data_IF_384741207340
#
_entry.id   IF_384741207340
#
_cell.length_a   1.000
_cell.length_b   1.000
_cell.length_c   1.000
_cell.angle_alpha   90.00
_cell.angle_beta   90.00
_cell.angle_gamma   90.00
#
_symmetry.space_group_name_H-M   'P 1'
#
loop_
_entity.id
_entity.type
_entity.pdbx_description
1 polymer ?
#
# COMPACT_ATOMS: atom_id res chain seq x y z
N UNK A 1 21.54 7.15 68.08
CA UNK A 1 21.45 6.12 67.34
C UNK A 1 20.37 6.49 66.33
N UNK A 2 20.82 7.08 64.64
CA UNK A 2 19.87 7.32 63.84
C UNK A 2 20.42 6.12 62.65
N UNK A 3 19.65 5.17 62.37
CA UNK A 3 19.53 4.05 61.17
C UNK A 3 19.52 5.18 59.79
N UNK A 4 20.13 5.29 58.74
CA UNK A 4 19.41 5.74 57.61
C UNK A 4 18.29 5.16 57.23
N UNK A 5 16.82 5.90 56.87
CA UNK A 5 16.14 5.13 55.70
C UNK A 5 16.41 4.81 54.44
N UNK A 6 16.79 4.11 54.25
CA UNK A 6 16.74 3.67 52.96
C UNK A 6 15.50 3.51 51.75
N UNK A 7 15.68 4.54 50.23
CA UNK A 7 14.94 4.55 49.86
C UNK A 7 14.16 3.50 49.25
N UNK A 8 13.16 3.19 49.07
CA UNK A 8 12.03 2.33 48.31
C UNK A 8 12.90 2.54 47.11
N UNK A 9 12.83 1.50 46.51
CA UNK A 9 12.84 1.60 44.93
C UNK A 9 11.92 1.80 44.11
N UNK A 10 12.41 3.32 43.31
CA UNK A 10 11.42 3.60 42.81
C UNK A 10 11.27 2.64 41.51
N UNK A 11 10.03 1.97 41.33
CA UNK A 11 9.47 1.31 39.97
C UNK A 11 9.09 1.87 39.15
N UNK A 12 10.39 1.60 38.29
CA UNK A 12 10.34 2.02 36.69
C UNK A 12 9.21 1.55 35.93
N UNK A 13 8.13 2.58 35.46
CA UNK A 13 7.00 2.21 35.11
C UNK A 13 7.62 0.89 33.67
N UNK A 14 6.69 -0.12 33.97
CA UNK A 14 7.25 -1.19 32.87
C UNK A 14 6.25 -0.57 31.62
N UNK A 15 7.49 -0.22 30.14
CA UNK A 15 6.97 -0.18 29.38
C UNK A 15 6.20 -1.62 29.01
N UNK A 16 5.27 -1.68 28.66
CA UNK A 16 5.26 -2.97 27.98
C UNK A 16 4.93 -2.30 26.10
N UNK A 17 5.81 -1.79 26.09
CA UNK A 17 5.90 -1.58 24.25
C UNK A 17 6.32 -2.79 24.00
N UNK A 18 5.81 -3.96 23.91
CA UNK A 18 6.05 -4.87 22.75
C UNK A 18 5.64 -4.79 21.73
N UNK A 19 5.15 -3.65 20.62
CA UNK A 19 5.31 -3.25 19.80
C UNK A 19 6.66 -2.68 19.07
N UNK A 20 7.08 -3.84 18.07
CA UNK A 20 8.30 -4.14 17.37
C UNK A 20 7.56 -3.65 15.92
N UNK A 21 8.25 -2.21 15.51
CA UNK A 21 7.67 -1.27 14.04
C UNK A 21 9.39 -1.77 13.13
N UNK A 22 8.68 -2.44 12.14
CA UNK A 22 9.93 -2.84 11.26
C UNK A 22 9.76 -1.79 9.84
N UNK A 23 10.68 -1.08 9.66
CA UNK A 23 10.31 -0.16 7.84
C UNK A 23 10.50 -1.29 7.29
N UNK A 24 10.09 -1.22 5.92
CA UNK A 24 10.31 -1.99 5.13
C UNK A 24 10.05 -1.09 3.76
N UNK A 25 10.38 -1.87 2.21
CA UNK A 25 10.00 -1.48 0.83
C UNK A 25 8.64 -2.04 0.61
N UNK A 26 7.80 -1.00 -0.09
CA UNK A 26 6.69 -1.88 -0.57
C UNK A 26 7.14 -3.01 -1.99
N UNK A 27 7.86 -3.24 -2.10
CA UNK A 27 8.64 -4.00 -3.27
C UNK A 27 8.99 -5.39 -2.94
N UNK A 28 9.18 -5.62 -0.96
CA UNK A 28 9.51 -6.53 -0.74
C UNK A 28 8.45 -6.64 -0.12
N UNK A 29 7.44 -6.87 0.35
CA UNK A 29 6.40 -7.34 0.13
C UNK A 29 5.59 -8.79 -0.94
N UNK A 30 5.54 -9.37 -0.16
CA UNK A 30 5.29 -11.23 -1.32
C UNK A 30 4.22 -10.83 -1.81
N UNK A 31 3.23 -9.94 -2.27
CA UNK A 31 2.19 -10.41 -2.84
C UNK A 31 1.78 -11.62 -3.71
N UNK A 32 2.35 -11.35 -4.63
CA UNK A 32 2.84 -12.40 -5.95
C UNK A 32 3.61 -13.65 -5.28
N UNK A 33 3.86 -14.20 -4.54
CA UNK A 33 5.15 -14.71 -4.01
C UNK A 33 3.85 -15.66 -2.81
N UNK A 34 3.26 -14.75 -2.19
CA UNK A 34 2.40 -16.02 -1.28
C UNK A 34 1.12 -16.53 -2.03
N UNK A 35 0.86 -17.89 -1.65
CA UNK A 35 -0.67 -18.21 -2.31
C UNK A 35 -1.92 -17.72 -1.79
N UNK A 36 -3.06 -17.54 -2.58
CA UNK A 36 -3.49 -17.16 -2.08
C UNK A 36 -4.53 -17.50 -0.64
N UNK A 37 -4.08 -17.94 -0.15
CA UNK A 37 -4.47 -18.07 1.26
C UNK A 37 -4.16 -16.90 2.37
N UNK A 38 -4.53 -15.88 1.80
CA UNK A 38 -4.77 -14.60 2.77
C UNK A 38 -6.12 -14.82 3.29
N UNK A 39 -7.06 -15.43 2.43
CA UNK A 39 -8.82 -15.32 2.70
C UNK A 39 -8.56 -16.39 3.83
N UNK A 40 -9.27 -15.57 5.05
CA UNK A 40 -9.62 -16.10 6.41
C UNK A 40 -10.77 -17.37 6.19
N UNK A 41 -11.12 -17.58 5.31
CA UNK A 41 -12.50 -18.60 4.90
C UNK A 41 -11.62 -19.91 4.65
N UNK A 42 -12.49 -20.71 4.93
CA UNK A 42 -12.48 -22.02 4.70
C UNK A 42 -11.63 -22.36 3.23
N UNK A 43 -10.68 -23.37 2.92
CA UNK A 43 -10.45 -23.69 1.75
C UNK A 43 -11.62 -24.69 1.12
N UNK A 44 -12.01 -24.06 -0.15
CA UNK A 44 -13.01 -24.77 -0.62
C UNK A 44 -11.94 -25.72 -1.76
N UNK A 45 -12.20 -26.78 -1.23
CA UNK A 45 -11.51 -28.08 -1.58
C UNK A 45 -12.20 -29.07 -2.87
N UNK A 46 -13.50 -28.47 -2.31
CA UNK A 46 -15.04 -29.31 -3.76
C UNK A 46 -15.40 -27.92 -3.99
N UNK A 47 -15.58 -28.41 -5.40
CA UNK A 47 -16.63 -27.24 -6.02
C UNK A 47 -18.08 -28.22 -6.45
N UNK A 48 -18.80 -28.65 -5.70
CA UNK A 48 -20.05 -29.16 -5.87
C UNK A 48 -20.79 -29.54 -7.72
N UNK A 49 -20.97 -30.76 -8.45
CA UNK A 49 -21.25 -30.71 -9.46
C UNK A 49 -22.66 -29.36 -10.17
N UNK A 50 -22.46 -29.17 -11.25
CA UNK A 50 -23.40 -27.85 -11.21
C UNK A 50 -23.06 -27.07 -10.53
N UNK A 51 -22.63 -26.47 -9.97
CA UNK A 51 -21.85 -25.02 -9.60
C UNK A 51 -21.97 -24.38 -10.54
N UNK A 52 -22.93 -23.31 -10.54
CA UNK A 52 -22.65 -21.98 -11.36
C UNK A 52 -22.45 -20.41 -10.38
N UNK A 53 -20.94 -20.57 -10.81
CA UNK A 53 -20.35 -19.06 -9.99
C UNK A 53 -20.83 -18.23 -11.36
N UNK A 54 -22.08 -17.40 -10.90
CA UNK A 54 -23.13 -16.35 -12.30
C UNK A 54 -21.90 -15.48 -11.92
N UNK A 55 -20.91 -14.58 -13.00
CA UNK A 55 -20.75 -13.43 -13.28
C UNK A 55 -21.81 -12.35 -12.93
N UNK A 56 -21.88 -11.93 -11.34
CA UNK A 56 -23.50 -11.01 -11.23
C UNK A 56 -23.12 -10.59 -12.21
N UNK A 57 -24.48 -9.73 -12.55
CA UNK A 57 -24.72 -8.90 -13.72
C UNK A 57 -24.52 -7.07 -12.47
N UNK A 58 -23.89 -7.53 -12.00
CA UNK A 58 -22.86 -6.67 -10.73
C UNK A 58 -21.64 -6.92 -10.63
N UNK A 59 -20.63 -6.33 -11.57
CA UNK A 59 -19.39 -6.56 -11.66
C UNK A 59 -19.26 -6.74 -9.60
N UNK A 60 -18.34 -8.18 -9.16
CA UNK A 60 -18.28 -8.56 -8.27
C UNK A 60 -17.92 -7.84 -7.11
N UNK A 61 -18.66 -7.23 -5.73
CA UNK A 61 -18.14 -6.00 -5.56
C UNK A 61 -17.16 -6.03 -4.52
N UNK A 62 -16.19 -5.37 -5.11
CA UNK A 62 -14.98 -5.03 -5.11
C UNK A 62 -14.65 -5.11 -3.34
N UNK A 63 -15.59 -4.25 -2.61
CA UNK A 63 -15.30 -3.97 -1.47
C UNK A 63 -16.90 -4.60 -0.65
N UNK A 64 -16.43 -4.57 0.71
CA UNK A 64 -17.68 -5.32 1.74
C UNK A 64 -17.15 -3.83 3.18
N UNK A 65 -18.03 -3.42 3.54
CA UNK A 65 -17.72 -2.35 4.90
C UNK A 65 -17.76 -3.86 6.03
N UNK A 66 -16.58 -3.74 6.59
CA UNK A 66 -16.49 -4.84 8.18
C UNK A 66 -17.30 -4.42 9.21
N UNK A 67 -16.99 -2.77 9.70
CA UNK A 67 -17.09 -2.28 10.35
C UNK A 67 -15.93 -0.93 11.08
N UNK A 68 -16.18 -0.43 12.00
CA UNK A 68 -15.02 -0.18 13.19
C UNK A 68 -13.91 1.02 12.16
N UNK A 69 -14.73 1.62 10.92
CA UNK A 69 -14.10 2.41 9.59
C UNK A 69 -13.39 1.75 8.48
N UNK A 70 -13.26 0.06 8.71
CA UNK A 70 -12.48 -0.61 8.04
C UNK A 70 -13.64 -1.07 6.54
N UNK A 71 -13.04 -1.19 5.82
CA UNK A 71 -13.34 -1.59 4.21
C UNK A 71 -12.27 -2.87 3.73
N UNK A 72 -13.07 -3.96 3.47
CA UNK A 72 -12.18 -4.92 2.63
C UNK A 72 -12.91 -5.16 1.32
N UNK A 73 -11.35 -4.91 0.63
CA UNK A 73 -11.40 -5.01 -0.52
C UNK A 73 -10.62 -6.01 -1.68
N UNK A 74 -11.14 -6.29 -2.66
CA UNK A 74 -10.70 -7.63 -3.95
C UNK A 74 -10.81 -7.09 -4.97
N UNK A 75 -9.20 -7.67 -4.90
CA UNK A 75 -8.00 -6.76 -6.13
C UNK A 75 -9.03 -7.86 -7.48
N UNK A 76 -8.61 -7.65 -8.88
CA UNK A 76 -9.02 -8.30 -10.09
C UNK A 76 -8.32 -9.35 -10.19
N UNK A 77 -7.06 -10.05 -9.30
CA UNK A 77 -6.86 -11.38 -9.08
C UNK A 77 -7.36 -11.91 -8.13
N UNK A 78 -8.24 -11.97 -7.24
CA UNK A 78 -8.48 -12.46 -6.05
C UNK A 78 -8.04 -12.22 -4.72
N UNK A 79 -7.10 -11.48 -4.66
CA UNK A 79 -6.69 -11.27 -3.13
C UNK A 79 -7.37 -10.22 -2.40
N UNK A 80 -7.71 -10.00 -1.46
CA UNK A 80 -8.03 -9.18 -0.89
C UNK A 80 -6.98 -8.45 0.37
N UNK A 81 -6.88 -6.85 0.77
CA UNK A 81 -6.87 -6.10 1.60
C UNK A 81 -8.24 -5.54 2.41
N UNK A 82 -7.29 -4.97 3.74
CA UNK A 82 -8.27 -4.13 4.78
C UNK A 82 -7.70 -2.67 4.13
N UNK A 83 -8.78 -1.56 4.47
CA UNK A 83 -8.20 -0.18 4.45
C UNK A 83 -9.30 0.41 5.63
N UNK A 84 -8.84 1.11 6.33
CA UNK A 84 -9.65 2.08 7.25
C UNK A 84 -9.24 3.48 6.73
N UNK A 85 -10.40 4.29 6.36
CA UNK A 85 -10.49 5.25 5.67
C UNK A 85 -10.16 6.54 6.53
N UNK A 86 -10.73 6.04 7.73
CA UNK A 86 -10.25 7.58 8.56
C UNK A 86 -8.77 7.63 9.00
N UNK A 87 -8.31 6.53 8.67
CA UNK A 87 -6.63 6.78 9.28
C UNK A 87 -5.92 6.37 8.09
N UNK A 88 -6.37 6.24 6.98
CA UNK A 88 -5.30 6.11 5.89
C UNK A 88 -4.83 4.95 6.04
N UNK A 89 -5.15 3.74 6.61
CA UNK A 89 -3.76 2.72 6.71
C UNK A 89 -4.67 1.89 5.98
N UNK A 90 -3.50 0.77 5.14
CA UNK A 90 -3.74 -0.19 4.57
C UNK A 90 -3.17 -1.28 4.72
N UNK A 91 -3.74 -2.19 5.09
CA UNK A 91 -3.53 -4.07 5.36
C UNK A 91 -3.40 -5.23 5.01
N UNK A 92 -2.95 -6.09 4.82
CA UNK A 92 -3.20 -7.08 4.44
C UNK A 92 -3.70 -8.46 5.99
N UNK A 93 -3.05 -7.78 7.06
CA UNK A 93 -3.34 -8.07 8.03
C UNK A 93 -5.31 -8.69 8.43
N UNK A 94 -5.64 -9.38 9.06
CA UNK A 94 -7.36 -9.75 9.39
C UNK A 94 -7.82 -8.83 10.41
N UNK A 95 -8.17 -7.83 9.75
CA UNK A 95 -9.09 -6.50 10.80
C UNK A 95 -10.08 -7.17 11.58
N UNK A 96 -10.99 -8.45 10.88
CA UNK A 96 -11.79 -9.27 11.97
C UNK A 96 -11.33 -10.09 13.30
N UNK A 97 -10.33 -10.22 13.54
CA UNK A 97 -9.62 -10.16 14.89
C UNK A 97 -9.15 -9.50 15.25
N UNK A 98 -10.27 -9.29 16.67
CA UNK A 98 -9.95 -8.20 17.34
C UNK A 98 -8.49 -7.68 17.92
N UNK A 99 -7.96 -8.48 18.47
CA UNK A 99 -6.41 -8.53 19.05
C UNK A 99 -5.15 -7.91 17.89
N UNK A 100 -5.59 -8.22 16.47
CA UNK A 100 -4.94 -7.69 15.65
C UNK A 100 -5.91 -6.00 14.92
N UNK A 101 -6.45 -6.36 14.88
CA UNK A 101 -7.29 -4.66 14.68
C UNK A 101 -6.66 -3.67 15.71
N UNK A 102 -6.37 -3.98 17.05
CA UNK A 102 -6.19 -3.46 18.32
C UNK A 102 -4.43 -2.94 17.83
N UNK A 103 -3.71 -3.76 17.66
CA UNK A 103 -2.74 -3.88 17.68
C UNK A 103 -2.11 -2.82 16.03
N UNK A 104 -2.93 -3.18 15.47
CA UNK A 104 -2.70 -1.99 14.04
C UNK A 104 -2.95 -0.80 14.17
N UNK A 105 -4.21 -0.51 14.88
CA UNK A 105 -4.46 0.85 15.53
C UNK A 105 -3.48 1.19 16.57
N UNK A 106 -3.04 0.82 17.65
CA UNK A 106 -1.83 0.95 18.19
C UNK A 106 -0.60 1.46 17.64
N UNK A 107 0.03 0.64 16.87
CA UNK A 107 1.36 0.80 15.41
C UNK A 107 0.76 1.81 14.64
N UNK A 108 -0.22 2.16 14.10
CA UNK A 108 -0.95 3.61 13.38
C UNK A 108 -0.42 4.39 14.54
N UNK A 109 -0.74 4.92 15.52
CA UNK A 109 -1.21 5.83 16.54
C UNK A 109 0.56 6.10 16.61
N UNK A 110 1.38 5.52 17.33
CA UNK A 110 2.62 5.24 17.55
C UNK A 110 3.86 5.87 16.35
N UNK A 111 3.32 5.41 15.64
CA UNK A 111 3.87 5.76 14.28
C UNK A 111 3.55 7.26 13.16
N UNK A 112 2.51 7.69 13.96
CA UNK A 112 1.67 9.10 13.53
C UNK A 112 2.08 9.73 14.72
N UNK A 113 2.34 9.69 15.96
CA UNK A 113 3.06 10.38 17.17
C UNK A 113 4.35 10.95 16.80
N UNK A 114 5.34 9.76 16.48
CA UNK A 114 6.49 10.03 16.14
C UNK A 114 6.73 10.62 14.73
N UNK A 115 6.12 10.60 14.28
CA UNK A 115 6.17 11.31 12.66
C UNK A 115 5.84 12.80 12.45
N UNK A 116 4.65 13.09 13.78
CA UNK A 116 4.43 14.65 13.63
C UNK A 116 5.30 15.20 14.49
N UNK A 117 6.30 15.09 14.81
CA UNK A 117 7.65 15.62 15.35
C UNK A 117 8.16 16.17 14.20
N UNK A 118 8.55 15.95 12.83
CA UNK A 118 8.83 16.65 11.48
C UNK A 118 8.01 16.24 10.90
N UNK A 119 6.77 16.50 10.81
CA UNK A 119 5.89 16.53 9.51
C UNK A 119 4.60 16.75 9.99
N UNK A 120 3.74 17.53 10.72
CA UNK A 120 2.68 17.68 11.46
C UNK A 120 1.01 17.23 10.13
N UNK A 121 1.28 16.44 9.05
CA UNK A 121 0.45 16.40 7.59
C UNK A 121 0.98 14.84 7.90
N UNK A 122 1.65 14.18 8.59
CA UNK A 122 1.77 12.70 8.45
C UNK A 122 0.59 11.62 8.51
N UNK A 123 -0.95 12.29 9.48
CA UNK A 123 -1.72 11.76 9.53
C UNK A 123 -2.14 11.69 7.95
N UNK A 124 -2.05 12.42 7.35
CA UNK A 124 -2.67 12.66 6.02
C UNK A 124 -2.03 11.48 4.93
N UNK A 125 -1.03 11.12 5.40
CA UNK A 125 -0.28 10.37 4.55
C UNK A 125 -1.04 8.85 4.43
N UNK A 126 -1.07 7.97 3.73
CA UNK A 126 -1.33 6.60 3.57
C UNK A 126 -0.46 5.92 4.12
N UNK A 127 -0.58 5.32 5.28
CA UNK A 127 0.41 4.25 5.98
C UNK A 127 -0.07 2.51 5.60
N UNK A 128 0.78 1.84 5.54
CA UNK A 128 0.84 0.61 5.48
C UNK A 128 0.93 -0.20 6.90
N UNK A 129 0.56 -0.77 6.89
CA UNK A 129 0.76 -1.72 8.39
C UNK A 129 0.44 -3.21 8.38
N UNK A 130 1.25 -4.39 8.61
CA UNK A 130 0.94 -5.35 8.38
C UNK A 130 1.57 -6.10 9.90
N UNK A 131 1.05 -6.77 10.07
CA UNK A 131 1.09 -7.68 11.56
C UNK A 131 2.16 -8.85 10.77
N UNK A 132 3.90 -9.18 11.26
CA UNK A 132 4.50 -10.44 10.48
C UNK A 132 4.35 -11.57 12.03
N UNK A 133 4.27 -10.89 13.18
CA UNK A 133 4.20 -12.21 14.25
C UNK A 133 3.65 -11.19 15.58
N UNK A 134 2.48 -11.96 15.78
CA UNK A 134 1.49 -11.61 16.80
C UNK A 134 1.70 -13.05 18.20
N UNK A 135 1.79 -12.32 19.25
CA UNK A 135 1.74 -13.25 20.54
C UNK A 135 1.05 -12.72 21.99
N UNK A 136 1.39 -13.18 23.42
CA UNK A 136 -0.07 -12.28 24.11
C UNK A 136 0.95 -11.38 24.61
N UNK A 137 2.29 -10.74 24.31
CA UNK A 137 2.82 -9.64 24.91
C UNK A 137 3.22 -9.14 23.80
N UNK A 138 4.13 -9.33 22.33
CA UNK A 138 4.30 -8.73 21.46
C UNK A 138 3.67 -8.62 20.80
N UNK A 139 4.25 -7.54 19.46
CA UNK A 139 3.47 -7.63 18.16
C UNK A 139 4.33 -7.10 17.67
N UNK A 140 5.08 -7.90 15.86
CA UNK A 140 6.21 -7.39 15.12
C UNK A 140 5.15 -6.49 14.19
N UNK A 141 5.44 -5.48 13.83
CA UNK A 141 4.70 -5.18 12.20
C UNK A 141 5.78 -4.47 11.34
N UNK A 142 5.32 -4.84 10.11
CA UNK A 142 6.41 -3.84 9.26
C UNK A 142 4.98 -3.08 8.86
N UNK A 143 5.57 -1.83 8.01
CA UNK A 143 5.41 -0.54 7.84
C UNK A 143 6.17 0.44 6.69
N UNK A 144 5.43 1.27 6.36
CA UNK A 144 6.15 2.65 5.28
C UNK A 144 4.53 3.31 5.48
N UNK A 145 4.88 4.67 5.12
CA UNK A 145 3.66 5.69 4.56
C UNK A 145 4.32 5.93 2.74
N UNK A 146 3.14 6.59 2.23
CA UNK A 146 3.11 6.94 1.28
C UNK A 146 2.82 8.48 1.24
N UNK A 147 3.77 9.65 0.81
CA UNK A 147 3.72 10.81 0.29
C UNK A 147 2.90 10.39 -1.70
N UNK A 148 1.80 10.77 -1.79
CA UNK A 148 0.73 10.71 -3.12
C UNK A 148 1.28 11.67 -3.64
N UNK A 149 1.74 12.84 -3.14
CA UNK A 149 2.23 14.37 -3.69
C UNK A 149 3.41 14.40 -4.36
N UNK A 150 4.60 13.88 -3.82
CA UNK A 150 5.53 13.43 -4.43
C UNK A 150 6.02 12.36 -4.96
N UNK A 151 5.04 11.19 -4.88
CA UNK A 151 5.29 9.64 -5.28
C UNK A 151 6.21 8.88 -5.12
N UNK A 152 6.26 9.29 -3.94
CA UNK A 152 7.44 8.01 -2.74
C UNK A 152 7.11 7.70 -1.43
N UNK A 153 7.38 6.22 -1.04
CA UNK A 153 6.80 5.93 -0.24
C UNK A 153 8.24 6.82 0.90
N UNK A 154 8.02 6.39 2.10
CA UNK A 154 8.77 7.25 3.40
C UNK A 154 8.35 6.50 4.77
N UNK A 155 9.69 6.58 5.98
CA UNK A 155 9.50 6.34 6.74
C UNK A 155 9.66 7.21 7.87
N UNK A 156 9.37 7.12 9.42
CA UNK A 156 8.90 7.62 10.49
C UNK A 156 10.90 7.46 11.22
N UNK A 157 11.37 6.12 11.09
CA UNK A 157 12.43 6.60 11.60
C UNK A 157 14.19 6.85 10.61
N UNK A 158 14.75 7.00 11.01
CA UNK A 158 15.98 7.23 10.39
C UNK A 158 16.47 5.71 9.99
N UNK A 159 16.81 5.16 8.82
CA UNK A 159 17.00 4.00 8.06
C UNK A 159 18.07 4.08 7.24
N UNK A 160 18.63 3.30 7.13
CA UNK A 160 20.43 2.85 5.97
C UNK A 160 19.42 2.64 4.89
N UNK A 161 19.31 2.72 3.75
CA UNK A 161 18.73 2.50 2.24
C UNK A 161 19.10 0.95 2.21
N UNK A 162 20.45 0.74 2.61
CA UNK A 162 20.09 -0.83 2.69
C UNK A 162 20.04 -1.76 3.65
N UNK A 163 19.43 -1.25 4.86
CA UNK A 163 18.33 -2.55 5.17
C UNK A 163 16.80 -2.54 4.76
N UNK A 164 16.86 -1.61 3.38
CA UNK A 164 15.75 -1.80 2.82
C UNK A 164 15.86 -2.13 1.41
N UNK A 165 16.65 -3.12 1.04
CA UNK A 165 17.24 -3.78 0.39
C UNK A 165 17.86 -2.71 -0.81
N UNK A 166 18.26 -1.51 -0.62
CA UNK A 166 18.64 -0.90 -1.69
C UNK A 166 20.09 0.03 -1.40
N UNK A 167 20.49 0.19 -2.47
CA UNK A 167 22.44 0.94 -2.72
C UNK A 167 22.12 2.31 -1.49
N UNK A 168 23.62 2.59 -1.69
CA UNK A 168 23.47 4.17 -1.12
C UNK A 168 23.47 4.75 -2.48
N UNK A 169 23.11 5.80 -1.99
CA UNK A 169 23.14 7.00 -3.54
C UNK A 169 23.76 8.52 -3.09
N UNK A 170 24.91 9.26 -3.96
CA UNK A 170 25.25 10.16 -3.97
C UNK A 170 24.42 11.44 -3.87
N UNK A 171 23.25 10.86 -4.23
CA UNK A 171 22.84 12.68 -4.73
C UNK A 171 21.21 12.38 -4.60
N UNK A 172 19.82 13.21 -3.92
CA UNK A 172 18.87 13.21 -3.89
C UNK A 172 17.11 13.21 -5.02
N UNK A 173 18.09 13.43 -6.23
CA UNK A 173 17.60 12.78 -7.48
C UNK A 173 17.72 10.98 -7.51
N UNK A 174 18.96 10.79 -7.36
CA UNK A 174 18.91 9.15 -7.76
C UNK A 174 18.18 8.41 -6.62
N UNK A 175 18.13 8.60 -5.12
CA UNK A 175 17.16 8.42 -4.09
C UNK A 175 15.74 8.63 -4.66
N UNK A 176 15.32 9.97 -5.22
CA UNK A 176 13.83 9.91 -5.81
C UNK A 176 13.47 9.34 -6.89
N UNK A 177 14.80 8.95 -8.07
CA UNK A 177 14.25 7.84 -9.30
C UNK A 177 14.39 6.23 -8.49
N UNK A 178 14.56 6.09 -7.39
CA UNK A 178 14.40 4.44 -6.83
C UNK A 178 13.32 4.51 -6.31
N UNK A 179 13.34 5.67 -5.80
CA UNK A 179 11.45 5.25 -4.70
C UNK A 179 10.90 5.36 -5.32
N UNK A 180 10.71 6.02 -6.18
CA UNK A 180 8.95 6.66 -7.39
C UNK A 180 8.43 4.93 -7.69
N UNK A 181 9.61 4.35 -8.51
CA UNK A 181 8.96 2.81 -8.53
C UNK A 181 8.10 2.14 -7.61
N UNK A 182 8.98 2.24 -6.19
CA UNK A 182 8.66 1.40 -4.87
C UNK A 182 6.75 2.51 -4.76
N UNK A 183 6.68 3.72 -5.37
CA UNK A 183 5.08 4.66 -4.88
C UNK A 183 4.31 3.79 -6.16
N UNK A 184 4.51 3.41 -7.01
CA UNK A 184 3.65 2.51 -8.18
C UNK A 184 3.42 1.13 -8.04
N UNK A 185 4.44 0.44 -7.06
CA UNK A 185 3.85 -1.10 -6.54
C UNK A 185 3.38 -0.95 -5.17
N UNK A 186 3.18 0.14 -4.61
CA UNK A 186 2.01 -0.02 -3.81
C UNK A 186 0.65 0.55 -4.32
N UNK A 187 0.72 1.31 -5.40
CA UNK A 187 -0.85 1.44 -6.06
C UNK A 187 -1.13 0.34 -6.63
N UNK A 188 -0.41 -0.26 -7.48
CA UNK A 188 -0.47 -1.64 -7.87
C UNK A 188 -1.26 -2.92 -7.10
N UNK A 189 -0.68 -2.84 -5.77
CA UNK A 189 -1.17 -3.64 -4.44
C UNK A 189 -2.02 -3.35 -3.73
N UNK A 190 -2.52 -2.10 -3.70
CA UNK A 190 -3.96 -1.02 -3.20
C UNK A 190 -4.25 -0.91 -4.55
N UNK A 191 -4.53 -0.94 -5.41
CA UNK A 191 -5.36 -0.65 -6.99
C UNK A 191 -6.85 -0.05 -6.68
N UNK A 192 -7.47 -1.19 -5.71
CA UNK A 192 -9.14 -0.70 -5.86
C UNK A 192 -9.74 0.41 -5.49
N UNK A 193 -9.12 0.69 -4.52
CA UNK A 193 -9.51 1.97 -3.30
C UNK A 193 -8.90 3.26 -4.19
N UNK A 194 -8.19 3.51 -5.24
CA UNK A 194 -7.23 4.46 -5.58
C UNK A 194 -7.88 5.26 -6.74
N UNK A 195 -8.37 6.36 -6.48
CA UNK A 195 -8.71 7.31 -7.80
C UNK A 195 -8.20 7.83 -8.75
N UNK A 196 -7.81 6.91 -9.85
CA UNK A 196 -7.23 7.84 -10.90
C UNK A 196 -8.06 9.13 -11.21
N UNK A 197 -6.97 9.89 -11.16
CA UNK A 197 -7.40 11.54 -11.26
C UNK A 197 -7.05 11.20 -12.61
N UNK A 198 -7.70 12.36 -13.67
CA UNK A 198 -7.42 12.50 -14.99
C UNK A 198 -6.03 13.19 -14.98
N UNK A 199 -5.97 14.14 -14.33
CA UNK A 199 -4.32 14.49 -14.84
C UNK A 199 -3.49 13.52 -14.86
N UNK A 200 -3.50 12.06 -13.85
CA UNK A 200 -2.55 11.09 -14.42
C UNK A 200 -2.67 10.64 -15.25
N UNK A 201 -3.59 10.28 -16.01
CA UNK A 201 -4.11 9.58 -16.94
C UNK A 201 -3.77 10.57 -18.50
N UNK A 202 -3.63 11.85 -18.16
CA UNK A 202 -3.05 12.98 -19.34
C UNK A 202 -1.39 12.92 -19.19
N UNK A 203 -0.93 12.73 -17.82
CA UNK A 203 0.57 12.34 -18.47
C UNK A 203 1.17 11.13 -18.63
N UNK A 204 0.36 9.85 -18.41
CA UNK A 204 1.06 8.42 -18.60
C UNK A 204 0.32 8.39 -20.35
N UNK A 205 -0.89 9.37 -21.40
CA UNK A 205 -1.08 9.58 -22.77
C UNK A 205 0.33 10.63 -22.79
N UNK A 206 0.83 11.49 -22.31
CA UNK A 206 1.83 12.34 -22.95
C UNK A 206 3.03 12.02 -23.09
N UNK A 207 3.48 10.68 -21.39
CA UNK A 207 5.13 10.03 -21.75
C UNK A 207 4.56 8.78 -22.37
N UNK A 208 3.56 8.24 -23.17
CA UNK A 208 3.56 7.47 -24.63
C UNK A 208 3.60 8.24 -25.38
N UNK A 209 3.35 8.90 -25.85
CA UNK A 209 3.78 9.98 -26.77
C UNK A 209 4.92 10.83 -27.04
N UNK A 210 5.52 10.66 -26.33
CA UNK A 210 6.80 11.34 -26.15
C UNK A 210 7.58 10.02 -26.44
N UNK A 211 7.25 8.91 -25.89
CA UNK A 211 7.93 7.25 -26.48
C UNK A 211 8.54 7.02 -28.02
N UNK A 212 6.82 7.42 -28.57
CA UNK A 212 6.82 7.65 -29.68
C UNK A 212 7.82 8.25 -30.40
N UNK A 213 7.58 9.55 -30.31
CA UNK A 213 8.23 10.44 -30.81
C UNK A 213 9.76 10.10 -30.60
N UNK A 214 10.21 9.73 -29.61
CA UNK A 214 11.62 9.81 -29.18
C UNK A 214 12.30 8.58 -30.28
N UNK A 215 11.75 7.10 -29.85
CA UNK A 215 12.08 6.35 -31.03
C UNK A 215 12.08 6.82 -32.54
N UNK A 216 10.93 7.57 -33.12
CA UNK A 216 10.77 7.50 -34.38
C UNK A 216 11.86 8.39 -34.83
N UNK A 217 12.57 9.53 -33.72
CA UNK A 217 13.51 10.76 -34.42
C UNK A 217 14.90 10.36 -33.68
N UNK A 218 14.78 9.54 -33.02
CA UNK A 218 16.75 9.39 -31.84
C UNK A 218 16.50 7.77 -32.49
N UNK A 219 18.41 8.01 -33.11
CA UNK A 219 18.76 6.78 -33.37
C UNK A 219 19.51 5.97 -31.20
N UNK A 220 19.18 5.21 -31.42
CA UNK A 220 19.13 4.66 -30.03
C UNK A 220 18.17 4.87 -28.71
N UNK A 221 16.99 5.91 -29.20
CA UNK A 221 16.10 5.80 -28.06
C UNK A 221 15.93 4.60 -26.59
N UNK A 222 16.34 5.23 -25.50
CA UNK A 222 16.46 4.56 -23.84
C UNK A 222 15.07 4.86 -23.31
N UNK A 223 13.63 4.79 -24.42
CA UNK A 223 12.46 4.70 -23.37
C UNK A 223 11.97 2.93 -23.96
N UNK A 224 11.29 2.37 -23.00
CA UNK A 224 11.25 0.62 -22.42
C UNK A 224 10.76 0.38 -23.61
N UNK A 225 10.14 0.92 -24.53
CA UNK A 225 9.07 0.75 -25.67
C UNK A 225 9.16 1.29 -26.92
N UNK A 226 9.23 0.33 -27.66
CA UNK A 226 9.26 0.98 -29.67
C UNK A 226 7.81 1.99 -29.70
N UNK A 227 8.35 2.38 -30.94
CA UNK A 227 7.18 3.39 -31.45
C UNK A 227 5.91 2.99 -31.82
N UNK A 228 5.86 1.58 -31.77
CA UNK A 228 4.82 0.32 -32.07
C UNK A 228 4.18 0.10 -30.77
N UNK A 229 4.39 -0.53 -30.03
CA UNK A 229 4.02 -0.61 -28.38
C UNK A 229 3.64 0.31 -27.54
N UNK A 230 4.24 1.89 -28.17
CA UNK A 230 3.48 2.61 -27.51
C UNK A 230 2.38 3.27 -28.13
N UNK A 231 2.09 3.07 -29.52
CA UNK A 231 0.55 3.27 -29.97
C UNK A 231 -0.20 2.34 -29.61
N UNK A 232 0.19 0.99 -29.22
CA UNK A 232 -0.58 -0.35 -28.74
C UNK A 232 -1.36 0.18 -27.45
N UNK A 233 -0.69 0.51 -26.49
CA UNK A 233 -0.46 1.23 -25.39
C UNK A 233 -1.91 2.56 -25.19
N UNK A 234 -1.03 3.59 -26.26
CA UNK A 234 -2.69 4.74 -26.40
C UNK A 234 -3.52 4.32 -26.65
N UNK A 235 -3.69 3.36 -28.13
CA UNK A 235 -5.58 2.69 -28.37
C UNK A 235 -6.14 2.12 -27.44
N UNK A 236 -4.92 1.53 -26.19
CA UNK A 236 -5.85 0.33 -24.81
C UNK A 236 -6.28 1.71 -24.12
N UNK A 237 -5.67 3.01 -23.96
CA UNK A 237 -5.88 4.14 -23.05
C UNK A 237 -6.85 4.68 -23.41
N UNK A 238 -6.95 5.22 -24.74
CA UNK A 238 -7.66 5.81 -25.38
C UNK A 238 -9.35 5.29 -25.70
N UNK A 239 -9.35 3.36 -25.44
CA UNK A 239 -10.34 3.50 -25.78
C UNK A 239 -11.01 3.32 -24.20
N UNK A 240 -10.36 2.66 -23.15
CA UNK A 240 -10.99 3.06 -21.96
C UNK A 240 -11.43 4.37 -21.74
N UNK A 241 -10.88 5.55 -21.83
CA UNK A 241 -11.49 6.60 -22.16
C UNK A 241 -12.35 7.18 -22.68
N UNK A 242 -12.97 6.36 -24.28
CA UNK A 242 -14.26 6.58 -24.47
C UNK A 242 -15.71 5.81 -24.15
N UNK A 243 -14.65 4.53 -23.49
CA UNK A 243 -16.13 3.30 -22.62
C UNK A 243 -16.57 4.40 -21.42
N UNK A 244 -15.92 5.22 -21.03
CA UNK A 244 -16.11 5.85 -19.43
C UNK A 244 -17.06 7.25 -19.89
N UNK A 245 -16.88 7.66 -21.10
CA UNK A 245 -17.63 9.13 -21.66
C UNK A 245 -19.48 8.48 -21.47
N UNK A 246 -18.66 7.70 -22.38
CA UNK A 246 -20.30 6.76 -23.47
C UNK A 246 -21.06 6.50 -22.08
N UNK A 247 -20.76 5.58 -21.04
CA UNK A 247 -21.58 5.78 -19.88
C UNK A 247 -22.13 6.89 -18.87
N UNK A 248 -21.30 7.85 -18.91
CA UNK A 248 -22.06 9.21 -18.38
C UNK A 248 -23.31 9.84 -19.22
N UNK A 249 -22.76 9.24 -20.30
CA UNK A 249 -23.87 10.06 -21.59
C UNK A 249 -25.52 8.98 -21.30
N UNK A 250 -25.47 7.95 -21.03
CA UNK A 250 -26.66 7.49 -20.89
C UNK A 250 -27.34 7.69 -19.56
N UNK A 251 -26.49 8.33 -18.36
CA UNK A 251 -27.28 8.87 -17.15
C UNK A 251 -28.05 9.85 -17.01
N UNK A 252 -28.01 10.38 -18.23
CA UNK A 252 -29.29 11.82 -18.26
C UNK A 252 -30.38 11.88 -18.86
#
# INVERSE_FOLDING_TARGET
MQHPVEPLPVEKPIEPSGLLLTPVSPSSLSRYDNPVAGASGALISTVSANTRLRAGQAHPRLFQQIGNGWTKFTTPEGDTYSRNEQRRLVTYTNVRVQSSEQWLLRAHTQLVELGRTKDPQIAECEAYIHIVLETQVTCKVEYYFIDVATRHPFWVHDIRMRDLGFPDFETLDHLKATLTPEFWVHIEYFAVHQKLEKAVEDELIAIFRHGCADDMTSFGSTFPYSAQECREHLQTLEGVRRMFRISDSYLR
#
